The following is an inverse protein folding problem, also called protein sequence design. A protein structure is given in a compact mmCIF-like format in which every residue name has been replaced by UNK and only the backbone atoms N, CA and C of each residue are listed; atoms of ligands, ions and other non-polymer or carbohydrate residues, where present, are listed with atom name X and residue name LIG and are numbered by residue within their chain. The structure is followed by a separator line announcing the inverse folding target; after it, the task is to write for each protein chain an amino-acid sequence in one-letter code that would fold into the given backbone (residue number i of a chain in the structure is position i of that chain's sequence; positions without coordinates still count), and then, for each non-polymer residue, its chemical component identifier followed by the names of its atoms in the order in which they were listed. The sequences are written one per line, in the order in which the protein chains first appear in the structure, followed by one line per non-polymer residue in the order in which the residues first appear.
data_IF_189551760498
#
_entry.id   IF_189551760498
#
_cell.length_a   1.000
_cell.length_b   1.000
_cell.length_c   1.000
_cell.angle_alpha   90.00
_cell.angle_beta   90.00
_cell.angle_gamma   90.00
#
_symmetry.space_group_name_H-M   'P 1'
#
loop_
_entity.id
_entity.type
_entity.pdbx_description
1 polymer ?
#
# COMPACT_ATOMS: atom_id res chain seq x y z
N UNK A 1 4.53 -11.08 -16.22
CA UNK A 1 3.29 -11.76 -16.18
C UNK A 1 2.00 -10.98 -15.18
N UNK A 2 2.54 -9.91 -14.82
CA UNK A 2 1.00 -8.97 -14.46
C UNK A 2 0.43 -8.14 -15.15
N UNK A 3 0.95 -8.10 -16.69
CA UNK A 3 -0.04 -7.23 -17.74
C UNK A 3 -0.91 -8.01 -18.13
N UNK A 4 -1.09 -8.97 -17.86
CA UNK A 4 -3.00 -9.98 -18.81
C UNK A 4 -3.17 -10.21 -17.47
N UNK A 5 -2.95 -10.08 -16.56
CA UNK A 5 -3.81 -9.92 -14.82
C UNK A 5 -5.05 -8.74 -14.64
N UNK A 6 -5.91 -9.10 -14.06
CA UNK A 6 -7.16 -8.22 -13.53
C UNK A 6 -6.64 -7.16 -12.79
N UNK A 7 -6.12 -6.22 -12.51
CA UNK A 7 -5.35 -5.08 -11.43
C UNK A 7 -6.33 -4.54 -10.48
N UNK A 8 -6.21 -4.37 -9.37
CA UNK A 8 -6.92 -3.42 -8.62
C UNK A 8 -5.40 -2.59 -7.83
N UNK A 9 -5.52 -1.20 -8.01
CA UNK A 9 -4.13 -0.16 -7.74
C UNK A 9 -4.95 0.30 -6.21
N UNK A 10 -4.16 0.82 -5.85
CA UNK A 10 -4.17 2.12 -4.58
C UNK A 10 -4.44 3.34 -5.73
N UNK A 11 -6.00 3.82 -5.18
CA UNK A 11 -6.22 4.99 -5.85
C UNK A 11 -5.17 6.51 -5.19
N UNK A 12 -4.52 6.39 -4.00
CA UNK A 12 -3.66 7.51 -4.34
C UNK A 12 -2.52 7.72 -4.89
N UNK A 13 -2.07 9.31 -5.42
CA UNK A 13 -1.49 9.67 -6.73
C UNK A 13 0.20 9.08 -6.40
N UNK A 14 0.45 9.64 -5.06
CA UNK A 14 1.66 9.03 -4.63
C UNK A 14 2.69 7.58 -5.30
N UNK A 15 1.12 6.88 -4.40
CA UNK A 15 1.55 5.31 -4.76
C UNK A 15 1.40 4.77 -6.21
N UNK A 16 0.19 5.52 -6.89
CA UNK A 16 0.00 5.31 -8.02
C UNK A 16 1.41 5.76 -9.29
N UNK A 17 2.13 7.13 -8.65
CA UNK A 17 3.55 7.30 -9.26
C UNK A 17 4.38 5.84 -9.52
N UNK A 18 4.39 5.97 -7.99
CA UNK A 18 5.66 4.50 -8.29
C UNK A 18 5.28 3.44 -8.98
N UNK A 19 4.21 2.88 -8.70
CA UNK A 19 3.53 1.81 -9.35
C UNK A 19 3.73 1.95 -10.96
N UNK A 20 3.71 2.97 -11.70
CA UNK A 20 3.58 3.70 -13.30
C UNK A 20 5.02 3.72 -13.30
N UNK A 21 6.29 4.43 -12.74
CA UNK A 21 7.69 4.49 -12.92
C UNK A 21 8.00 2.59 -12.64
N UNK A 22 7.59 1.72 -11.93
CA UNK A 22 7.81 0.29 -11.69
C UNK A 22 7.19 -0.54 -12.78
N UNK A 23 6.49 -0.06 -13.68
CA UNK A 23 5.96 -0.70 -14.73
C UNK A 23 6.70 0.00 -15.73
N UNK A 24 6.77 1.18 -15.83
CA UNK A 24 7.34 1.96 -17.13
C UNK A 24 6.40 1.66 -18.03
N UNK A 25 6.80 1.46 -19.53
CA UNK A 25 6.61 1.64 -21.16
C UNK A 25 4.68 0.40 -20.84
N UNK A 26 5.32 -0.67 -19.99
CA UNK A 26 3.98 -1.45 -20.02
C UNK A 26 2.80 -1.47 -18.73
N UNK A 27 3.26 0.03 -18.28
CA UNK A 27 1.80 0.91 -18.08
C UNK A 27 0.42 0.76 -18.16
N UNK A 28 0.77 1.56 -19.84
CA UNK A 28 -0.24 1.88 -20.43
C UNK A 28 -1.03 0.69 -21.45
N UNK A 29 -0.51 -0.66 -20.45
CA UNK A 29 -0.97 -1.59 -21.62
C UNK A 29 -1.75 -3.06 -20.19
N UNK A 30 -1.67 -2.17 -18.88
CA UNK A 30 -1.86 -3.11 -18.01
C UNK A 30 -3.59 -2.86 -18.18
N UNK A 31 -4.34 -3.78 -17.08
CA UNK A 31 -5.66 -4.26 -17.14
C UNK A 31 -6.43 -3.87 -16.08
N UNK A 32 -6.01 -2.79 -15.71
CA UNK A 32 -6.70 -1.95 -14.19
C UNK A 32 -8.19 -1.90 -14.20
N UNK A 33 -8.93 -3.03 -13.64
CA UNK A 33 -10.08 -2.70 -13.45
C UNK A 33 -10.51 -1.84 -12.31
N UNK A 34 -9.99 -2.03 -11.69
CA UNK A 34 -10.73 -0.70 -10.05
C UNK A 34 -9.07 -0.42 -9.28
N UNK A 35 -9.67 0.61 -8.98
CA UNK A 35 -8.62 1.36 -8.15
C UNK A 35 -9.93 1.57 -6.24
N UNK A 36 -8.66 1.63 -5.49
CA UNK A 36 -9.62 1.59 -4.22
C UNK A 36 -8.41 2.36 -3.14
N UNK A 37 -9.16 3.05 -2.19
CA UNK A 37 -8.77 4.09 -1.77
C UNK A 37 -7.73 3.49 0.06
N UNK A 38 -8.39 2.23 0.47
CA UNK A 38 -7.88 1.46 1.50
C UNK A 38 -7.92 0.32 0.78
N UNK A 39 -6.66 -0.72 1.37
CA UNK A 39 -6.24 -1.71 0.89
C UNK A 39 -7.24 -2.70 1.86
N UNK A 40 -7.81 -2.49 2.44
CA UNK A 40 -8.92 -3.78 3.37
C UNK A 40 -9.77 -4.12 2.62
N UNK A 41 -10.38 -3.08 1.42
CA UNK A 41 -11.69 -2.89 0.75
C UNK A 41 -10.61 -3.55 -0.76
N UNK A 42 -9.67 -3.15 -1.05
CA UNK A 42 -8.98 -4.23 -1.85
C UNK A 42 -8.43 -5.46 -1.65
N UNK A 43 -8.75 -6.02 -0.54
CA UNK A 43 -8.30 -7.36 -0.01
C UNK A 43 -9.87 -8.26 -0.17
N UNK A 44 -10.82 -7.63 0.07
CA UNK A 44 -12.05 -7.89 0.07
C UNK A 44 -13.09 -8.43 -1.20
N UNK A 45 -12.00 -7.56 -2.60
CA UNK A 45 -12.09 -7.59 -3.87
C UNK A 45 -11.58 -8.89 -4.30
N UNK A 46 -10.43 -8.88 -3.95
CA UNK A 46 -9.81 -10.26 -3.98
C UNK A 46 -10.41 -11.28 -3.60
N UNK A 47 -10.90 -11.64 -2.45
CA UNK A 47 -11.86 -12.83 -2.44
C UNK A 47 -12.61 -12.85 -2.90
N UNK A 48 -13.28 -11.99 -3.80
CA UNK A 48 -14.41 -12.22 -4.92
C UNK A 48 -14.04 -12.49 -6.09
N UNK A 49 -12.68 -12.79 -6.16
CA UNK A 49 -11.99 -12.94 -7.61
C UNK A 49 -12.04 -11.87 -8.28
N UNK A 50 -12.76 -10.72 -8.05
CA UNK A 50 -12.81 -9.87 -8.83
C UNK A 50 -10.88 -9.31 -9.46
N UNK A 51 -10.19 -9.25 -9.20
CA UNK A 51 -8.88 -9.11 -9.75
C UNK A 51 -7.60 -9.68 -8.69
N UNK A 52 -6.30 -8.82 -8.75
CA UNK A 52 -4.96 -9.17 -8.16
C UNK A 52 -4.77 -7.39 -7.75
N UNK A 53 -4.69 -7.41 -6.05
CA UNK A 53 -4.21 -6.16 -5.34
C UNK A 53 -2.79 -5.59 -5.17
N UNK A 54 -2.28 -4.61 -5.95
CA UNK A 54 -1.00 -4.40 -5.58
C UNK A 54 -0.80 -3.55 -4.22
N UNK A 55 -0.38 -4.28 -3.51
CA UNK A 55 -0.30 -3.15 -2.06
C UNK A 55 0.84 -3.69 -0.90
N UNK A 56 0.80 -3.02 0.03
CA UNK A 56 2.06 -3.59 1.14
C UNK A 56 1.81 -4.54 1.19
N UNK A 57 3.29 -4.79 2.06
CA UNK A 57 3.29 -6.68 2.78
C UNK A 57 2.49 -6.36 4.26
N UNK A 58 2.51 -5.59 5.08
CA UNK A 58 1.41 -5.91 5.84
C UNK A 58 0.04 -6.29 5.43
N UNK A 59 -0.61 -6.19 4.43
CA UNK A 59 -2.24 -6.41 4.37
C UNK A 59 -2.49 -8.04 4.13
N UNK A 60 -1.73 -8.28 3.59
CA UNK A 60 -1.80 -9.81 3.04
C UNK A 60 -1.51 -10.96 4.36
N UNK A 61 -0.81 -10.48 5.83
CA UNK A 61 -0.98 -10.83 6.70
C UNK A 61 -2.01 -11.13 7.51
N UNK A 62 -2.77 -10.01 7.38
CA UNK A 62 -4.22 -9.15 7.92
C UNK A 62 -5.65 -10.44 7.69
N UNK A 63 -4.87 -10.86 6.17
CA UNK A 63 -5.95 -11.69 5.81
C UNK A 63 -5.58 -12.94 5.67
N UNK A 64 -4.67 -13.62 6.05
CA UNK A 64 -4.06 -15.04 5.97
C UNK A 64 -5.07 -16.27 6.26
N UNK A 65 -6.36 -15.97 7.36
CA UNK A 65 -7.38 -16.99 7.68
C UNK A 65 -8.39 -16.61 5.88
N UNK A 66 -8.39 -16.26 5.53
CA UNK A 66 -9.46 -15.87 4.31
C UNK A 66 -9.13 -16.40 3.10
N UNK A 67 -8.22 -17.37 2.86
CA UNK A 67 -7.95 -17.55 1.69
C UNK A 67 -7.00 -16.61 0.79
N UNK A 68 -6.38 -15.39 1.03
CA UNK A 68 -5.64 -14.77 0.05
C UNK A 68 -4.31 -14.86 0.56
N UNK A 69 -3.35 -15.02 -0.61
CA UNK A 69 -1.62 -15.23 -0.65
C UNK A 69 -1.43 -13.68 -1.27
N UNK A 70 -0.32 -13.35 -0.40
CA UNK A 70 0.42 -12.37 -0.57
C UNK A 70 1.84 -12.80 -1.35
N UNK A 71 2.42 -12.34 -2.51
CA UNK A 71 3.32 -12.58 -3.43
C UNK A 71 4.08 -10.90 -3.67
N UNK A 72 5.21 -11.24 -3.29
CA UNK A 72 6.53 -10.11 -3.63
C UNK A 72 6.70 -9.57 -5.05
N UNK A 73 6.55 -8.59 -5.20
CA UNK A 73 6.87 -8.13 -6.79
C UNK A 73 8.58 -8.02 -6.90
N UNK A 74 8.93 -8.23 -8.00
CA UNK A 74 10.21 -8.73 -8.58
C UNK A 74 10.15 -8.02 -9.83
N UNK A 75 10.81 -6.87 -9.91
CA UNK A 75 12.15 -6.43 -8.31
C UNK A 75 11.00 -5.79 -7.47
N UNK A 76 11.55 -5.66 -6.31
CA UNK A 76 10.76 -4.82 -5.28
C UNK A 76 10.63 -3.33 -5.26
N UNK A 77 9.16 -2.75 -5.12
CA UNK A 77 9.16 -1.53 -4.40
C UNK A 77 8.76 -1.81 -3.09
N UNK A 78 9.85 -0.44 -2.87
CA UNK A 78 10.30 0.00 -1.22
C UNK A 78 9.60 1.11 -1.10
N UNK A 79 8.73 0.95 0.01
CA UNK A 79 7.96 2.01 0.47
C UNK A 79 8.31 2.22 2.31
N UNK A 80 8.35 3.69 2.53
CA UNK A 80 8.88 4.19 3.71
C UNK A 80 7.69 4.57 4.03
N UNK A 81 7.48 4.06 5.23
CA UNK A 81 6.66 5.18 6.09
C UNK A 81 7.39 6.24 6.91
N UNK A 82 6.94 7.51 7.20
CA UNK A 82 7.69 8.86 7.66
C UNK A 82 6.56 8.74 9.03
N UNK A 83 6.97 9.52 9.87
CA UNK A 83 5.71 10.02 10.91
C UNK A 83 6.08 11.61 10.95
N UNK A 84 5.19 12.50 10.63
CA UNK A 84 5.73 13.87 10.85
C UNK A 84 4.37 14.30 11.77
N UNK A 85 4.92 15.72 12.05
CA UNK A 85 4.19 16.70 12.88
C UNK A 85 4.53 18.23 12.83
N UNK A 86 3.85 19.16 12.96
CA UNK A 86 3.86 20.50 12.54
C UNK A 86 4.72 21.25 13.59
N UNK A 87 5.60 21.51 13.37
CA UNK A 87 6.71 22.38 14.10
C UNK A 87 6.80 23.07 15.18
N UNK A 88 5.83 23.99 15.05
CA UNK A 88 5.68 25.34 15.88
C UNK A 88 4.10 24.98 16.48
N UNK A 89 3.14 24.56 16.41
CA UNK A 89 1.92 23.51 17.23
C UNK A 89 2.32 23.30 18.34
N UNK A 90 1.34 23.62 19.64
CA UNK A 90 1.67 23.19 20.89
C UNK A 90 1.11 21.49 20.63
N UNK A 91 1.48 20.61 21.29
CA UNK A 91 0.96 19.03 21.84
C UNK A 91 0.30 19.25 23.24
N UNK A 92 -0.51 18.34 23.20
CA UNK A 92 -0.70 17.49 24.27
C UNK A 92 0.16 17.22 25.26
N UNK A 93 0.53 16.77 26.46
CA UNK A 93 1.76 16.05 27.43
C UNK A 93 1.68 14.98 26.36
N UNK A 94 0.84 13.75 26.31
CA UNK A 94 0.36 12.67 26.04
C UNK A 94 0.74 12.32 24.32
N UNK A 95 0.74 13.23 23.71
CA UNK A 95 1.21 13.45 22.10
C UNK A 95 2.80 13.97 21.97
N UNK A 96 3.28 15.16 22.89
CA UNK A 96 4.93 14.79 23.35
C UNK A 96 5.39 13.60 23.95
N UNK A 97 5.01 12.83 24.59
CA UNK A 97 5.66 11.91 25.01
C UNK A 97 5.59 10.20 24.20
N UNK A 98 4.20 10.90 23.40
CA UNK A 98 4.82 9.36 22.55
C UNK A 98 5.99 10.42 21.26
N UNK A 99 5.83 11.55 20.84
CA UNK A 99 6.67 11.64 20.06
C UNK A 99 8.08 11.52 20.38
N UNK A 100 8.38 11.49 21.95
CA UNK A 100 9.44 11.31 22.70
C UNK A 100 9.74 9.42 22.26
N UNK A 101 9.08 9.04 22.80
CA UNK A 101 9.15 7.45 22.72
C UNK A 101 9.30 7.13 21.55
N UNK A 102 8.78 7.33 20.24
CA UNK A 102 9.21 7.20 18.82
C UNK A 102 10.49 7.50 18.53
N UNK A 103 11.22 8.64 18.71
CA UNK A 103 12.31 8.97 18.73
C UNK A 103 13.56 8.18 19.19
N UNK A 104 13.18 7.78 20.82
CA UNK A 104 13.59 7.06 21.07
C UNK A 104 14.07 5.35 20.59
N UNK A 105 12.71 5.10 20.07
CA UNK A 105 13.09 4.11 19.78
C UNK A 105 13.05 3.38 18.20
N UNK A 106 13.61 4.43 17.38
CA UNK A 106 13.69 4.55 15.78
C UNK A 106 15.20 3.80 15.41
#
# INVERSE_FOLDING_TARGET
DLKDLPLILPRRQDVQNEITNWFGAYYQKLNIRFTCNMPTNGAKMVRKGLGYLITVQGVSELWKEEEIVGRFLDPPIICRSVFTWKREQPFSLAATKFIDHIRENL
#
